data_IF_923776032097
#
_entry.id   IF_923776032097
#
_cell.length_a   1.000
_cell.length_b   1.000
_cell.length_c   1.000
_cell.angle_alpha   90.00
_cell.angle_beta   90.00
_cell.angle_gamma   90.00
#
_symmetry.space_group_name_H-M   'P 1'
#
loop_
_entity.id
_entity.type
_entity.pdbx_description
1 polymer ?
#
# COMPACT_ATOMS: atom_id res chain seq x y z
N UNK A 1 5.45 3.64 1.71
CA UNK A 1 4.61 4.52 0.93
C UNK A 1 3.81 3.36 0.14
N UNK A 2 2.80 4.13 -0.93
CA UNK A 2 2.44 3.46 -2.25
C UNK A 2 2.62 3.71 -3.81
N UNK A 3 3.15 3.48 -4.61
CA UNK A 3 2.64 3.35 -6.09
C UNK A 3 1.34 3.19 -6.67
N UNK A 4 0.75 4.43 -7.28
CA UNK A 4 -0.07 4.48 -8.02
C UNK A 4 0.51 4.41 -9.72
N UNK A 5 0.14 3.46 -10.59
CA UNK A 5 0.96 3.68 -11.90
C UNK A 5 -0.65 3.86 -12.87
N UNK A 6 -0.51 5.00 -13.54
CA UNK A 6 -1.86 5.51 -14.58
C UNK A 6 -1.29 5.99 -16.02
N UNK A 7 -1.92 5.96 -16.80
CA UNK A 7 -1.71 6.20 -18.27
C UNK A 7 -0.93 7.30 -18.38
N UNK A 8 0.29 7.01 -17.94
CA UNK A 8 1.17 8.19 -18.67
C UNK A 8 1.30 9.45 -17.29
N UNK A 9 0.90 8.91 -15.99
CA UNK A 9 1.47 9.66 -14.78
C UNK A 9 1.49 8.51 -13.58
N UNK A 10 2.83 8.61 -12.90
CA UNK A 10 3.13 7.99 -12.00
C UNK A 10 2.57 8.58 -10.48
N UNK A 11 2.19 8.06 -9.44
CA UNK A 11 1.94 8.94 -8.28
C UNK A 11 2.40 8.24 -6.80
N UNK A 12 3.33 8.48 -6.16
CA UNK A 12 3.82 8.10 -4.64
C UNK A 12 3.83 8.77 -4.21
N UNK A 13 2.99 8.00 -2.78
CA UNK A 13 2.65 9.06 -1.77
C UNK A 13 3.95 7.98 -0.59
N UNK A 14 4.43 8.68 0.31
CA UNK A 14 5.29 8.64 1.01
C UNK A 14 4.48 8.82 2.88
N UNK A 15 4.28 7.22 3.22
CA UNK A 15 3.93 7.62 4.54
C UNK A 15 5.08 7.59 6.00
N UNK A 16 6.23 6.99 5.60
CA UNK A 16 7.70 7.46 6.35
C UNK A 16 8.83 6.92 5.89
N UNK A 17 9.81 8.29 5.97
CA UNK A 17 10.73 8.26 5.72
C UNK A 17 10.96 8.89 4.07
N UNK A 18 11.70 9.10 3.84
CA UNK A 18 12.25 9.52 2.26
C UNK A 18 12.50 9.02 1.03
N UNK A 19 12.11 9.14 0.07
CA UNK A 19 12.14 8.70 -1.36
C UNK A 19 12.59 9.13 -2.57
N UNK A 20 13.70 8.86 -3.05
CA UNK A 20 13.96 9.49 -3.98
C UNK A 20 13.02 8.93 -5.02
N UNK A 21 12.74 10.16 -5.94
CA UNK A 21 11.54 9.18 -6.64
C UNK A 21 12.08 9.86 -8.29
N UNK A 22 12.49 8.69 -9.21
CA UNK A 22 13.09 9.19 -10.40
C UNK A 22 12.59 9.37 -11.71
N UNK A 23 12.49 10.33 -12.69
CA UNK A 23 11.73 10.01 -13.60
C UNK A 23 12.50 9.83 -14.79
N UNK A 24 11.96 8.59 -15.71
CA UNK A 24 13.58 7.77 -17.02
C UNK A 24 13.86 8.79 -18.01
N UNK A 25 12.73 9.48 -18.19
CA UNK A 25 12.11 10.21 -19.61
C UNK A 25 13.18 11.43 -19.32
N UNK A 26 13.57 11.97 -18.34
CA UNK A 26 14.37 13.02 -18.38
C UNK A 26 15.61 12.96 -17.33
N UNK A 27 15.57 11.68 -16.44
CA UNK A 27 16.85 11.47 -15.38
C UNK A 27 16.48 11.99 -14.15
N UNK A 28 15.22 13.32 -14.69
CA UNK A 28 14.57 13.86 -13.05
C UNK A 28 14.73 13.61 -11.94
N UNK A 29 15.10 13.60 -10.68
CA UNK A 29 15.05 12.67 -9.93
C UNK A 29 14.40 14.06 -8.47
N UNK A 30 13.65 13.93 -7.46
CA UNK A 30 13.51 14.68 -6.34
C UNK A 30 12.82 13.77 -5.04
N UNK A 31 13.13 14.12 -3.89
CA UNK A 31 13.10 13.20 -2.92
C UNK A 31 11.72 13.96 -2.39
N UNK A 32 11.29 13.15 -2.28
CA UNK A 32 9.51 12.72 -1.75
C UNK A 32 9.35 12.55 -0.22
N UNK A 33 8.95 13.25 0.84
CA UNK A 33 9.20 13.10 2.35
C UNK A 33 8.13 12.79 2.74
N UNK A 34 8.12 12.02 4.09
CA UNK A 34 6.79 11.82 4.66
C UNK A 34 5.56 12.41 4.44
N UNK A 35 4.80 12.48 4.54
CA UNK A 35 3.47 13.11 3.93
C UNK A 35 3.13 14.09 2.58
N UNK A 36 4.40 13.82 1.69
CA UNK A 36 4.24 14.09 0.97
C UNK A 36 3.97 13.23 -0.04
N UNK A 37 3.27 13.55 -1.49
CA UNK A 37 2.70 12.75 -3.12
C UNK A 37 3.50 13.22 -3.65
N UNK A 38 4.61 12.52 -4.78
CA UNK A 38 5.10 12.58 -5.80
C UNK A 38 4.52 12.25 -6.83
N UNK A 39 4.40 13.14 -8.07
CA UNK A 39 3.96 12.90 -9.47
C UNK A 39 4.70 12.89 -10.31
N UNK A 40 4.89 11.70 -11.03
CA UNK A 40 6.08 11.95 -12.34
C UNK A 40 4.96 11.88 -13.47
N UNK A 41 5.48 12.88 -14.28
CA UNK A 41 4.32 12.83 -15.69
C UNK A 41 5.18 12.18 -16.81
N UNK A 42 4.47 12.08 -17.31
CA UNK A 42 5.20 11.47 -19.31
C UNK A 42 6.01 12.47 -20.04
N UNK A 43 5.67 13.61 -19.61
CA UNK A 43 6.50 14.86 -20.08
C UNK A 43 8.36 15.31 -19.59
N UNK A 44 8.07 14.46 -18.68
CA UNK A 44 9.18 14.32 -18.15
C UNK A 44 9.61 14.82 -16.28
N UNK A 45 8.50 15.56 -16.16
CA UNK A 45 8.31 16.73 -15.19
C UNK A 45 7.96 15.70 -13.94
N UNK A 46 8.22 16.24 -12.79
CA UNK A 46 8.07 15.74 -11.24
C UNK A 46 7.75 16.80 -10.56
N UNK A 47 6.42 16.64 -10.22
CA UNK A 47 5.96 17.74 -8.55
C UNK A 47 5.89 16.72 -7.40
N UNK A 48 5.53 17.44 -6.35
CA UNK A 48 5.45 17.22 -4.91
C UNK A 48 4.87 18.04 -4.45
N UNK A 49 4.04 17.72 -3.43
CA UNK A 49 3.24 18.43 -2.66
C UNK A 49 2.93 17.76 -1.39
N UNK A 50 2.40 18.13 -0.77
CA UNK A 50 1.51 17.84 0.82
C UNK A 50 0.54 16.46 0.57
N UNK A 51 0.10 15.24 1.00
CA UNK A 51 -0.70 14.49 0.68
C UNK A 51 -2.04 14.72 0.84
N UNK A 52 -2.67 14.49 0.48
CA UNK A 52 -4.18 14.99 0.93
C UNK A 52 -4.47 13.46 2.10
N UNK A 53 -5.61 14.24 3.32
CA UNK A 53 -5.74 13.07 3.73
C UNK A 53 -6.60 11.83 3.69
N UNK A 54 -7.22 11.81 2.03
CA UNK A 54 -7.59 10.91 1.76
C UNK A 54 -6.27 9.82 1.28
N UNK A 55 -5.47 10.63 0.47
CA UNK A 55 -4.36 9.98 -0.02
C UNK A 55 -3.67 9.04 0.91
N UNK A 56 -3.43 9.52 1.92
CA UNK A 56 -2.52 9.24 3.15
C UNK A 56 -3.43 7.86 4.11
N UNK A 57 -4.21 8.36 4.37
CA UNK A 57 -5.60 6.94 4.55
C UNK A 57 -5.51 5.78 3.66
N UNK A 58 -5.46 6.16 2.28
CA UNK A 58 -5.18 4.94 0.85
C UNK A 58 -3.73 4.82 1.22
N UNK A 59 -3.05 5.12 1.27
CA UNK A 59 -1.73 4.42 1.39
C UNK A 59 -1.28 3.64 2.54
N UNK A 60 -2.33 4.28 4.00
CA UNK A 60 -2.35 3.46 5.11
C UNK A 60 -2.87 2.11 4.99
N UNK A 61 -3.97 1.95 4.13
CA UNK A 61 -4.88 0.64 3.87
C UNK A 61 -4.16 -0.39 3.51
N UNK A 62 -3.23 0.15 1.79
CA UNK A 62 -2.95 -0.66 1.42
C UNK A 62 -1.35 -1.56 2.54
N UNK A 63 -0.72 -0.59 3.09
CA UNK A 63 0.04 -0.89 4.04
C UNK A 63 -0.28 -1.91 4.82
N UNK A 64 -1.14 -1.73 5.30
CA UNK A 64 -2.19 -2.92 6.65
C UNK A 64 -2.60 -4.00 5.77
N UNK A 65 -3.01 -4.13 4.30
CA UNK A 65 -3.39 -4.76 3.45
C UNK A 65 -2.30 -5.48 2.71
N UNK A 66 -0.89 -5.21 2.47
CA UNK A 66 0.26 -5.56 2.30
C UNK A 66 1.06 -6.33 3.54
N UNK A 67 0.80 -5.92 4.38
CA UNK A 67 1.41 -6.11 5.35
C UNK A 67 1.00 -8.04 6.22
N UNK A 68 -0.40 -8.10 5.45
CA UNK A 68 -1.38 -9.52 6.00
C UNK A 68 -2.22 -8.89 7.01
N UNK A 69 -1.76 -7.40 7.77
CA UNK A 69 -3.48 -7.19 8.50
C UNK A 69 -4.32 -6.91 8.43
N UNK A 70 -4.90 -6.92 6.47
CA UNK A 70 -5.72 -7.04 6.22
C UNK A 70 -6.65 -8.51 6.19
N UNK A 71 -5.57 -9.31 6.77
CA UNK A 71 -6.52 -11.01 7.20
C UNK A 71 -7.97 -10.52 7.83
N UNK A 72 -9.00 -11.17 7.14
CA UNK A 72 -10.13 -11.37 6.95
C UNK A 72 -10.29 -11.57 9.04
N UNK A 73 -10.85 -10.87 9.51
CA UNK A 73 -10.97 -11.43 10.89
C UNK A 73 -11.61 -12.37 11.20
N UNK A 74 -10.80 -13.30 11.42
CA UNK A 74 -11.27 -14.83 11.49
C UNK A 74 -10.95 -15.75 12.88
N UNK A 75 -11.99 -16.49 13.42
CA UNK A 75 -11.31 -17.55 14.40
C UNK A 75 -11.23 -19.07 13.69
N UNK A 76 -10.42 -19.70 13.32
CA UNK A 76 -9.91 -20.60 12.56
C UNK A 76 -9.66 -21.70 13.67
N UNK A 77 -10.69 -22.93 13.91
CA UNK A 77 -10.88 -24.42 15.33
C UNK A 77 -10.38 -25.58 14.18
N UNK A 78 -9.31 -26.02 14.10
CA UNK A 78 -9.10 -27.04 13.99
C UNK A 78 -9.38 -28.50 15.03
N UNK A 79 -10.46 -29.17 14.61
CA UNK A 79 -10.69 -30.99 15.54
C UNK A 79 -10.00 -31.70 14.94
N UNK A 80 -9.08 -32.36 15.48
CA UNK A 80 -8.59 -33.69 14.84
C UNK A 80 -8.52 -34.60 15.94
N UNK A 81 -8.68 -36.06 14.90
CA UNK A 81 -9.48 -36.85 15.31
C UNK A 81 -8.22 -37.64 16.29
N UNK A 82 -8.19 -38.81 16.37
CA UNK A 82 -6.95 -40.17 16.66
C UNK A 82 -6.53 -40.92 15.61
N UNK A 83 -7.49 -40.83 14.36
CA UNK A 83 -7.60 -41.50 13.28
C UNK A 83 -7.00 -40.36 11.83
N UNK A 84 -6.39 -39.22 12.93
CA UNK A 84 -6.11 -38.05 11.78
C UNK A 84 -7.13 -37.55 10.87
N UNK A 85 -8.40 -37.69 11.52
CA UNK A 85 -8.87 -36.88 10.08
C UNK A 85 -9.23 -35.51 11.22
N UNK A 86 -9.76 -34.99 9.98
CA UNK A 86 -9.72 -33.36 10.54
C UNK A 86 -10.89 -32.49 9.94
N UNK A 87 -11.33 -31.48 11.47
CA UNK A 87 -12.35 -30.76 11.11
C UNK A 87 -11.82 -29.41 11.38
N UNK A 88 -12.62 -28.40 10.34
CA UNK A 88 -12.09 -27.37 10.51
C UNK A 88 -13.66 -26.21 10.43
N UNK A 89 -13.24 -25.37 11.37
CA UNK A 89 -14.60 -24.20 11.07
C UNK A 89 -13.79 -22.93 11.28
N UNK A 90 -14.10 -22.01 10.31
CA UNK A 90 -14.25 -20.67 9.81
C UNK A 90 -15.13 -20.20 10.41
N UNK A 91 -15.17 -18.86 11.39
CA UNK A 91 -16.10 -17.93 11.95
C UNK A 91 -15.16 -16.64 11.48
N UNK A 92 -15.85 -16.00 10.64
CA UNK A 92 -15.73 -14.52 9.85
C UNK A 92 -16.28 -13.77 10.77
N UNK A 93 -16.15 -12.72 11.25
CA UNK A 93 -16.43 -11.50 12.00
C UNK A 93 -15.98 -10.16 11.31
N UNK A 94 -16.96 -9.35 11.15
CA UNK A 94 -16.18 -7.64 11.42
C UNK A 94 -17.02 -7.14 12.72
N UNK A 95 -16.55 -5.86 13.04
CA UNK A 95 -16.82 -4.75 14.21
C UNK A 95 -17.71 -4.41 13.74
#
# INVERSE_FOLDING_TARGET
GTLSVGDGTDTLTVIEGSINFLNLVTNTSVNVDSGQTGISNNDGTISVRQATDEETSNAQNQLHSAQGLGQEKQIEIELKDRDNNKKKVRIRYHD
#
